data_IF_315615470364
#
_entry.id   IF_315615470364
#
_cell.length_a   1.000
_cell.length_b   1.000
_cell.length_c   1.000
_cell.angle_alpha   90.00
_cell.angle_beta   90.00
_cell.angle_gamma   90.00
#
_symmetry.space_group_name_H-M   'P 1'
#
loop_
_entity.id
_entity.type
_entity.pdbx_description
1 polymer ?
#
# COMPACT_ATOMS: atom_id res chain seq x y z
N UNK A 1 -19.11 6.17 3.74
CA UNK A 1 -18.42 5.79 2.08
C UNK A 1 -19.11 4.57 2.15
N UNK A 2 -19.61 3.95 0.48
CA UNK A 2 -20.45 2.52 0.32
C UNK A 2 -19.92 1.78 0.65
N UNK A 3 -18.68 1.35 0.98
CA UNK A 3 -17.64 0.34 1.40
C UNK A 3 -18.00 0.27 3.19
N UNK A 4 -18.55 0.93 3.83
CA UNK A 4 -18.87 0.80 5.20
C UNK A 4 -20.58 0.86 5.16
N UNK A 5 -21.24 0.50 4.17
CA UNK A 5 -22.80 -0.07 4.47
C UNK A 5 -23.16 -1.19 3.72
N UNK A 6 -22.13 -2.10 3.43
CA UNK A 6 -21.79 -3.13 2.99
C UNK A 6 -21.03 -4.19 4.46
N UNK A 7 -21.47 -5.33 4.36
CA UNK A 7 -20.78 -6.06 5.49
C UNK A 7 -20.21 -7.08 4.90
N UNK A 8 -19.80 -7.51 3.90
CA UNK A 8 -18.87 -8.74 3.28
C UNK A 8 -18.90 -8.18 1.92
N UNK A 9 -17.48 -7.70 1.74
CA UNK A 9 -17.12 -7.00 0.09
C UNK A 9 -15.46 -7.43 0.04
N UNK A 10 -15.43 -7.72 -1.69
CA UNK A 10 -14.06 -7.76 -1.94
C UNK A 10 -13.92 -7.19 -2.68
N UNK A 11 -12.61 -6.05 -2.25
CA UNK A 11 -12.48 -4.75 -3.64
C UNK A 11 -10.75 -5.28 -4.01
N UNK A 12 -11.06 -5.34 -5.51
CA UNK A 12 -9.81 -5.95 -6.63
C UNK A 12 -9.55 -4.26 -7.23
N UNK A 13 -8.69 -3.76 -6.66
CA UNK A 13 -7.77 -2.52 -7.09
C UNK A 13 -6.51 -2.49 -7.63
N UNK A 14 -5.82 -1.22 -7.51
CA UNK A 14 -4.44 -1.09 -8.13
C UNK A 14 -4.16 -0.53 -6.74
N UNK A 15 -2.48 -0.69 -6.86
CA UNK A 15 -1.58 0.06 -5.80
C UNK A 15 -1.89 1.21 -5.14
N UNK A 16 -2.12 2.11 -6.24
CA UNK A 16 -2.29 3.76 -5.38
C UNK A 16 -3.85 4.18 -4.64
N UNK A 17 -4.81 2.76 -5.23
CA UNK A 17 -6.40 3.03 -4.81
C UNK A 17 -6.43 2.08 -3.56
N UNK A 18 -5.45 1.10 -3.40
CA UNK A 18 -5.26 0.31 -2.52
C UNK A 18 -5.00 0.88 -1.11
N UNK A 19 -3.94 1.41 -1.17
CA UNK A 19 -3.16 2.63 -0.32
C UNK A 19 -4.09 3.83 0.17
N UNK A 20 -4.97 4.34 -0.58
CA UNK A 20 -6.22 5.59 -0.17
C UNK A 20 -7.42 4.49 0.92
N UNK A 21 -7.66 3.42 0.17
CA UNK A 21 -8.72 2.10 1.17
C UNK A 21 -8.15 1.90 2.28
N UNK A 22 -6.92 1.30 2.37
CA UNK A 22 -5.96 0.90 3.84
C UNK A 22 -5.68 2.15 4.69
N UNK A 23 -5.42 3.60 3.79
CA UNK A 23 -5.27 4.75 5.09
C UNK A 23 -6.35 5.30 5.47
N UNK A 24 -7.61 5.29 4.83
CA UNK A 24 -8.89 5.59 5.40
C UNK A 24 -9.36 4.51 6.56
N UNK A 25 -9.30 3.06 6.58
CA UNK A 25 -9.56 2.13 7.48
C UNK A 25 -8.73 1.98 8.93
N UNK A 26 -7.47 2.41 8.81
CA UNK A 26 -6.33 2.15 9.50
C UNK A 26 -5.59 3.61 10.08
N UNK A 27 -6.25 4.28 10.07
CA UNK A 27 -6.31 5.83 10.10
C UNK A 27 -4.82 6.43 9.93
N UNK A 28 -4.57 6.23 8.73
CA UNK A 28 -3.13 6.94 8.42
C UNK A 28 -2.55 8.18 7.51
N UNK A 29 -2.31 8.79 8.30
CA UNK A 29 -1.77 10.16 7.80
C UNK A 29 -2.01 10.36 6.27
N UNK A 30 -2.11 11.29 5.42
CA UNK A 30 -1.93 11.88 3.89
C UNK A 30 -0.23 11.45 3.64
N UNK A 31 0.88 11.63 4.90
CA UNK A 31 2.26 11.88 4.49
C UNK A 31 2.92 10.08 4.66
N UNK A 32 1.72 9.47 5.26
CA UNK A 32 2.27 7.88 5.37
C UNK A 32 0.95 7.15 3.71
N UNK A 33 -0.15 7.58 3.53
CA UNK A 33 -0.67 6.70 2.70
C UNK A 33 -0.02 6.58 1.12
N UNK A 34 0.57 7.80 0.88
CA UNK A 34 1.54 7.55 -0.36
C UNK A 34 2.62 6.34 -0.60
N UNK A 35 2.92 5.63 0.53
CA UNK A 35 3.97 5.03 0.70
C UNK A 35 3.13 3.38 1.88
N UNK A 36 2.23 3.04 2.05
CA UNK A 36 1.80 1.88 2.40
C UNK A 36 2.29 0.84 1.56
N UNK A 37 2.28 -0.39 1.91
CA UNK A 37 2.92 -1.47 1.28
C UNK A 37 1.28 -1.85 0.79
N UNK A 38 1.51 -2.12 -0.41
CA UNK A 38 0.30 -3.35 -0.60
C UNK A 38 0.93 -4.26 -2.13
N UNK A 39 1.39 -5.76 -1.47
CA UNK A 39 1.87 -6.77 -2.38
C UNK A 39 0.88 -7.08 -2.78
N UNK A 40 1.86 -7.45 -4.33
CA UNK A 40 0.94 -8.25 -5.21
C UNK A 40 0.99 -9.55 -4.64
N UNK A 41 -0.16 -10.34 -4.88
CA UNK A 41 -0.81 -11.48 -4.75
C UNK A 41 -0.91 -11.59 -3.16
N UNK A 42 -1.01 -11.37 -2.92
CA UNK A 42 -1.35 -11.13 -1.02
C UNK A 42 -2.84 -10.38 -0.96
N UNK A 43 -3.60 -10.62 -0.21
CA UNK A 43 -5.07 -10.12 0.17
C UNK A 43 -4.75 -9.68 1.61
N UNK A 44 -5.12 -8.20 2.02
CA UNK A 44 -5.47 -7.96 3.17
C UNK A 44 -6.22 -7.77 3.54
N UNK A 45 -6.77 -8.81 4.79
CA UNK A 45 -8.11 -8.57 5.33
C UNK A 45 -8.63 -7.92 6.23
N UNK A 46 -9.13 -7.00 6.30
CA UNK A 46 -10.04 -5.94 7.16
C UNK A 46 -10.89 -6.62 7.96
N UNK A 47 -10.67 -6.80 9.10
CA UNK A 47 -11.88 -6.72 10.26
C UNK A 47 -11.96 -5.58 11.25
N UNK A 48 -12.92 -4.45 10.92
CA UNK A 48 -13.47 -3.51 11.84
C UNK A 48 -13.73 -3.95 13.36
N UNK A 49 -13.22 -3.07 13.87
CA UNK A 49 -13.27 -3.42 15.30
C UNK A 49 -13.41 -2.11 16.55
N UNK A 50 -14.29 -2.28 17.76
CA UNK A 50 -14.19 -1.16 18.54
C UNK A 50 -12.86 -0.17 18.32
N UNK A 51 -12.64 0.95 17.96
CA UNK A 51 -11.71 2.25 18.22
C UNK A 51 -10.87 1.63 16.56
N UNK A 52 -10.81 0.64 15.62
CA UNK A 52 -10.14 0.53 14.97
C UNK A 52 -10.33 -0.72 13.74
N UNK A 53 -9.48 -0.97 12.96
CA UNK A 53 -9.50 -2.36 12.37
C UNK A 53 -8.00 -2.68 12.77
N UNK A 54 -8.71 -4.37 12.48
CA UNK A 54 -7.40 -5.18 12.07
C UNK A 54 -7.00 -5.61 10.65
N UNK A 55 -5.60 -6.03 10.72
CA UNK A 55 -5.33 -6.06 9.13
C UNK A 55 -4.73 -7.62 9.22
N UNK A 56 -5.00 -8.51 8.63
CA UNK A 56 -4.37 -9.65 7.79
C UNK A 56 -4.03 -9.92 6.65
N UNK A 57 -2.36 -9.75 6.42
CA UNK A 57 -1.67 -10.65 5.04
C UNK A 57 -2.02 -12.19 4.56
N UNK A 58 -2.76 -12.33 4.17
CA UNK A 58 -2.49 -13.77 3.01
C UNK A 58 -1.84 -13.31 1.66
N UNK A 59 -0.92 -14.38 1.72
CA UNK A 59 -0.27 -14.62 0.78
C UNK A 59 -0.87 -15.54 0.05
N UNK A 60 -1.27 -15.61 -1.12
CA UNK A 60 -1.68 -16.63 -2.11
C UNK A 60 -0.58 -17.60 -2.58
N UNK A 61 0.68 -17.24 -2.32
CA UNK A 61 1.65 -18.34 -2.63
C UNK A 61 1.64 -18.41 -4.37
N UNK A 62 1.69 -17.20 -5.34
CA UNK A 62 2.19 -17.13 -6.23
C UNK A 62 3.33 -15.79 -6.61
N UNK A 63 4.05 -16.16 -7.08
CA UNK A 63 5.46 -15.06 -7.12
C UNK A 63 4.47 -13.69 -8.11
N UNK A 64 5.33 -12.71 -7.08
CA UNK A 64 5.07 -11.52 -7.98
C UNK A 64 6.35 -10.54 -7.99
N UNK A 65 6.22 -9.72 -9.00
CA UNK A 65 7.32 -8.33 -8.66
C UNK A 65 7.25 -7.43 -7.86
N UNK A 66 8.08 -7.04 -7.16
CA UNK A 66 8.18 -5.67 -6.34
C UNK A 66 7.58 -4.34 -6.86
N UNK A 67 6.47 -3.75 -6.68
CA UNK A 67 6.46 -2.63 -7.22
C UNK A 67 6.44 -1.22 -6.43
N UNK A 68 6.77 -1.43 -4.89
CA UNK A 68 7.09 -0.30 -3.93
C UNK A 68 7.91 -0.37 -4.04
N UNK A 69 8.14 1.50 -4.14
CA UNK A 69 8.83 2.28 -4.51
C UNK A 69 9.31 3.23 -2.91
N UNK A 70 10.43 2.98 -1.79
CA UNK A 70 9.95 3.78 -0.47
C UNK A 70 10.73 5.03 -1.21
N UNK A 71 10.62 6.14 -0.11
CA UNK A 71 11.01 7.60 -0.42
C UNK A 71 12.56 7.41 -0.20
N UNK A 72 13.35 8.00 -1.28
CA UNK A 72 14.62 7.85 -1.25
C UNK A 72 15.20 9.01 -0.29
N UNK A 73 16.25 8.91 0.37
CA UNK A 73 17.01 9.92 1.90
C UNK A 73 17.14 11.04 1.02
N UNK A 74 17.91 11.12 -0.12
CA UNK A 74 18.07 12.02 -0.36
C UNK A 74 16.96 12.81 -1.85
N UNK A 75 16.40 13.52 -1.59
CA UNK A 75 15.26 14.71 -2.43
C UNK A 75 15.56 16.05 -3.14
N UNK A 76 16.88 16.50 -2.87
CA UNK A 76 17.24 17.46 -3.00
C UNK A 76 17.07 17.39 -4.50
N UNK A 77 16.42 18.83 -5.15
CA UNK A 77 16.37 19.09 -6.55
C UNK A 77 17.46 19.54 -7.19
N UNK A 78 18.53 18.94 -6.84
CA UNK A 78 20.04 18.87 -7.46
C UNK A 78 20.58 17.70 -7.49
N UNK A 79 20.13 16.53 -6.91
CA UNK A 79 20.75 15.47 -6.69
C UNK A 79 20.94 14.36 -8.13
N UNK A 80 21.64 13.75 -7.82
CA UNK A 80 22.04 12.85 -9.36
C UNK A 80 21.32 11.96 -9.82
N UNK A 81 20.98 11.18 -11.04
CA UNK A 81 20.09 10.53 -10.95
C UNK A 81 20.44 9.04 -10.49
N UNK A 82 21.53 9.15 -10.16
CA UNK A 82 21.72 7.79 -9.52
C UNK A 82 21.34 7.82 -7.94
N UNK A 83 21.15 9.17 -7.47
CA UNK A 83 20.79 8.99 -6.37
C UNK A 83 19.13 8.85 -6.18
N UNK A 84 18.36 9.62 -6.87
CA UNK A 84 17.28 9.64 -7.68
C UNK A 84 16.71 8.02 -7.38
N UNK A 85 17.21 6.99 -7.89
CA UNK A 85 16.97 6.14 -8.62
C UNK A 85 17.40 4.56 -7.82
N UNK A 86 17.86 5.00 -6.32
CA UNK A 86 18.34 3.88 -5.34
C UNK A 86 17.36 3.21 -4.74
N UNK A 87 15.85 3.65 -4.57
CA UNK A 87 14.75 2.49 -3.85
C UNK A 87 13.72 2.00 -5.46
N UNK A 88 14.50 1.98 -6.51
CA UNK A 88 13.71 1.75 -7.57
C UNK A 88 13.56 -0.11 -7.54
N UNK A 89 12.59 -0.33 -7.35
CA UNK A 89 12.71 -2.10 -7.32
C UNK A 89 13.23 -2.53 -8.32
N UNK A 90 13.88 -3.65 -8.51
CA UNK A 90 14.18 -4.50 -9.63
C UNK A 90 13.04 -4.85 -10.59
N UNK A 91 13.25 -4.58 -12.08
CA UNK A 91 12.08 -5.31 -12.78
C UNK A 91 13.28 -5.59 -14.36
N UNK A 92 12.28 -6.10 -14.80
CA UNK A 92 13.03 -6.61 -16.33
C UNK A 92 12.84 -5.77 -17.36
#
# INVERSE_FOLDING_TARGET
MELERQENVLVVCHQAVMRCLLAYFLDKTAEELPYLKCPLHTVLKLTPVAYGCKVESICLNVEAVNTHREKPENVNIHRTTQDALQTVPPHL
#
